data_IF_028211848926
#
_entry.id   IF_028211848926
#
_cell.length_a   1.000
_cell.length_b   1.000
_cell.length_c   1.000
_cell.angle_alpha   90.00
_cell.angle_beta   90.00
_cell.angle_gamma   90.00
#
_symmetry.space_group_name_H-M   'P 1'
#
loop_
_entity.id
_entity.type
_entity.pdbx_description
1 polymer ?
#
# COMPACT_ATOMS: atom_id res chain seq x y z
N UNK A 1 26.28 1.72 -0.52
CA UNK A 1 24.98 2.13 -0.70
C UNK A 1 24.76 3.78 -0.78
N UNK A 2 24.42 3.94 -1.68
CA UNK A 2 24.02 5.68 -1.54
C UNK A 2 22.55 5.31 -1.46
N UNK A 3 22.03 6.35 -0.65
CA UNK A 3 20.43 6.38 -0.51
C UNK A 3 20.17 7.75 -1.13
N UNK A 4 19.10 8.07 -1.21
CA UNK A 4 18.41 9.56 -1.36
C UNK A 4 16.92 9.28 -0.78
N UNK A 5 16.73 10.44 -0.23
CA UNK A 5 15.46 10.53 0.68
C UNK A 5 14.37 11.49 -0.02
N UNK A 6 13.34 11.11 -0.31
CA UNK A 6 12.19 11.99 -0.99
C UNK A 6 11.23 12.47 0.03
N UNK A 7 10.55 13.23 0.30
CA UNK A 7 9.44 13.99 0.46
C UNK A 7 8.34 14.48 0.13
N UNK A 8 6.89 14.38 0.34
CA UNK A 8 5.71 14.42 -0.19
C UNK A 8 5.70 15.72 -1.01
N UNK A 9 6.06 16.53 -0.45
CA UNK A 9 5.66 18.67 -0.68
C UNK A 9 6.84 18.49 -1.68
N UNK A 10 8.08 17.86 -1.89
CA UNK A 10 9.04 18.61 -2.70
C UNK A 10 8.93 17.54 -4.09
N UNK A 11 8.90 16.59 -3.64
CA UNK A 11 9.45 15.43 -4.73
C UNK A 11 7.78 14.40 -4.99
N UNK A 12 6.68 14.83 -4.66
CA UNK A 12 5.41 14.21 -4.61
C UNK A 12 5.43 12.59 -4.26
N UNK A 13 6.10 12.30 -3.55
CA UNK A 13 6.27 10.83 -2.83
C UNK A 13 6.91 10.85 -1.76
N UNK A 14 6.63 10.31 -0.73
CA UNK A 14 7.82 9.76 0.53
C UNK A 14 8.62 8.41 0.30
N UNK A 15 9.47 8.75 0.07
CA UNK A 15 10.33 7.31 -0.43
C UNK A 15 11.96 7.26 0.27
N UNK A 16 12.56 6.34 0.09
CA UNK A 16 13.87 6.22 0.09
C UNK A 16 14.50 5.16 -1.20
N UNK A 17 15.62 5.99 -1.88
CA UNK A 17 16.20 4.75 -2.84
C UNK A 17 17.06 4.25 -2.59
N UNK A 18 17.71 3.48 -2.58
CA UNK A 18 18.94 2.35 -2.65
C UNK A 18 19.66 2.10 -3.84
N UNK A 19 20.41 2.60 -4.44
CA UNK A 19 21.54 2.07 -5.32
C UNK A 19 22.13 0.94 -5.22
N UNK A 20 21.69 0.17 -6.42
CA UNK A 20 23.00 -0.69 -6.62
C UNK A 20 24.19 -0.35 -7.13
N UNK A 21 25.31 -0.78 -6.56
CA UNK A 21 26.76 -0.42 -7.06
C UNK A 21 26.85 -1.12 -8.15
N UNK A 22 26.52 -2.46 -8.71
CA UNK A 22 26.30 -3.12 -9.98
C UNK A 22 25.67 -2.21 -10.88
N UNK A 23 25.42 -1.51 -11.13
CA UNK A 23 24.51 -0.43 -11.86
C UNK A 23 23.69 -1.17 -12.70
N UNK A 24 22.58 -1.33 -11.81
CA UNK A 24 21.85 -2.16 -11.89
C UNK A 24 20.68 -1.67 -13.25
N UNK A 25 19.85 -1.69 -14.02
CA UNK A 25 18.77 -1.12 -14.62
C UNK A 25 17.15 -1.50 -14.54
N UNK A 26 17.46 -2.60 -13.74
CA UNK A 26 16.48 -2.76 -12.91
C UNK A 26 15.97 -2.79 -11.15
N UNK A 27 14.65 -1.79 -11.14
CA UNK A 27 14.29 -1.53 -9.77
C UNK A 27 13.55 -2.43 -9.13
N UNK A 28 13.07 -2.50 -8.12
CA UNK A 28 11.98 -2.84 -7.32
C UNK A 28 11.05 -1.64 -6.50
N UNK A 29 10.40 -1.29 -6.83
CA UNK A 29 9.26 -0.22 -5.80
C UNK A 29 8.90 -1.25 -4.66
N UNK A 30 9.28 -1.09 -3.43
CA UNK A 30 9.13 -1.84 -2.25
C UNK A 30 7.73 -0.89 -1.10
N UNK A 31 6.57 -1.24 -0.89
CA UNK A 31 5.33 -0.69 -0.41
C UNK A 31 5.84 -1.80 1.22
N UNK A 32 6.77 -1.42 1.95
CA UNK A 32 7.04 -1.98 3.18
C UNK A 32 6.13 -1.55 4.38
N UNK A 33 5.30 -0.97 4.14
CA UNK A 33 4.88 -0.26 5.42
C UNK A 33 4.93 1.31 5.32
N UNK A 34 4.51 2.16 6.65
CA UNK A 34 4.46 3.56 6.14
C UNK A 34 5.58 4.56 6.11
N UNK A 35 6.56 4.00 6.82
CA UNK A 35 7.80 4.56 6.91
C UNK A 35 8.57 3.83 6.13
N UNK A 36 9.49 4.75 4.64
CA UNK A 36 10.36 4.02 4.34
C UNK A 36 11.40 4.03 4.37
N UNK A 37 11.61 4.39 5.89
CA UNK A 37 12.88 4.52 6.64
C UNK A 37 12.72 3.49 7.48
N UNK A 38 11.56 2.70 8.09
CA UNK A 38 11.57 1.79 9.46
C UNK A 38 12.68 0.58 9.32
N UNK A 39 12.35 -0.06 10.11
CA UNK A 39 13.12 -1.17 10.21
C UNK A 39 13.00 -2.55 9.09
N UNK A 40 11.36 -2.16 8.87
CA UNK A 40 10.37 -3.33 7.73
C UNK A 40 11.05 -2.67 6.69
N UNK A 41 11.05 -1.38 6.34
CA UNK A 41 11.46 -1.04 4.82
C UNK A 41 12.95 -1.41 4.78
N UNK A 42 14.02 -1.39 5.67
CA UNK A 42 15.26 -1.04 5.44
C UNK A 42 15.73 -2.74 5.73
N UNK A 43 14.82 -3.56 6.03
CA UNK A 43 15.03 -5.05 5.94
C UNK A 43 14.28 -5.63 4.14
N UNK A 44 13.35 -5.01 4.10
CA UNK A 44 12.81 -5.32 3.06
C UNK A 44 13.91 -4.85 1.84
N UNK A 45 14.55 -3.77 1.73
CA UNK A 45 15.56 -2.99 0.92
C UNK A 45 16.42 -4.15 0.60
N UNK A 46 17.28 -3.88 1.92
CA UNK A 46 18.60 -5.14 1.84
C UNK A 46 18.53 -6.44 1.28
N UNK A 47 17.20 -6.80 1.50
CA UNK A 47 16.76 -7.96 0.88
C UNK A 47 16.79 -8.16 -0.64
N UNK A 48 16.34 -7.19 -1.35
CA UNK A 48 16.52 -6.90 -2.64
C UNK A 48 17.48 -6.75 -3.29
N UNK A 49 17.74 -5.75 -2.61
CA UNK A 49 19.69 -4.78 -2.88
C UNK A 49 20.74 -6.58 -2.96
N UNK A 50 20.25 -7.29 -2.13
CA UNK A 50 21.06 -8.32 -2.70
C UNK A 50 20.73 -8.87 -3.56
N UNK A 51 19.77 -9.15 -4.02
CA UNK A 51 19.08 -9.43 -5.69
C UNK A 51 19.90 -8.47 -6.69
N UNK A 52 20.72 -7.61 -6.66
CA UNK A 52 21.48 -7.07 -7.46
C UNK A 52 20.68 -5.71 -8.28
N UNK A 53 19.60 -6.10 -7.82
CA UNK A 53 18.00 -4.48 -8.35
C UNK A 53 18.61 -3.68 -7.17
N UNK A 54 18.13 -2.42 -8.00
CA UNK A 54 17.85 -1.35 -7.61
C UNK A 54 16.55 -1.24 -6.58
N UNK A 55 16.54 -0.57 -5.35
CA UNK A 55 15.56 -0.24 -4.32
C UNK A 55 14.84 1.05 -4.25
N UNK A 56 13.42 0.91 -4.45
CA UNK A 56 12.58 2.24 -4.13
C UNK A 56 11.48 1.84 -2.93
N UNK A 57 12.03 2.16 -1.69
CA UNK A 57 10.90 1.91 -0.77
C UNK A 57 10.00 3.08 -0.60
N UNK A 58 7.99 2.61 -0.83
CA UNK A 58 7.58 3.74 -1.00
C UNK A 58 6.67 3.74 -0.17
N UNK A 59 6.22 4.89 0.93
CA UNK A 59 5.13 4.94 1.47
C UNK A 59 3.73 5.12 0.61
N UNK A 60 2.63 4.22 0.24
CA UNK A 60 1.77 4.74 -0.49
C UNK A 60 0.81 6.21 0.38
N UNK A 61 0.90 6.17 1.56
CA UNK A 61 0.52 7.07 2.75
C UNK A 61 0.91 8.53 2.41
N UNK A 62 0.96 9.39 3.80
CA UNK A 62 1.24 10.38 4.29
C UNK A 62 2.84 9.54 5.19
N UNK A 63 3.42 10.78 5.86
CA UNK A 63 4.36 10.52 6.94
C UNK A 63 3.62 9.51 8.06
N UNK A 64 2.58 9.82 8.39
CA UNK A 64 1.74 9.66 9.41
C UNK A 64 0.67 8.53 9.04
N UNK A 65 1.12 7.95 8.60
CA UNK A 65 0.17 6.68 8.47
C UNK A 65 -1.35 6.26 8.24
N UNK A 66 -1.91 7.36 7.04
CA UNK A 66 -3.39 7.14 6.32
C UNK A 66 -3.03 6.25 5.38
N UNK A 67 -4.43 5.11 5.68
CA UNK A 67 -4.68 4.55 4.39
C UNK A 67 -6.09 5.50 3.84
N UNK A 68 -6.60 6.48 3.66
CA UNK A 68 -7.60 7.27 3.22
C UNK A 68 -7.11 7.87 2.21
N UNK A 69 -8.05 7.62 0.75
CA UNK A 69 -7.37 8.24 -0.10
C UNK A 69 -6.19 8.47 -1.12
N UNK A 70 -5.17 7.80 -0.68
CA UNK A 70 -3.95 7.68 -0.82
C UNK A 70 -3.66 8.00 -2.17
N UNK A 71 -3.44 8.91 -3.11
CA UNK A 71 -3.11 9.12 -4.69
C UNK A 71 -2.32 7.82 -4.89
N UNK A 72 -2.59 7.38 -5.69
CA UNK A 72 -1.71 6.74 -7.31
C UNK A 72 -1.01 7.57 -7.87
N UNK A 73 -0.97 8.76 -8.11
CA UNK A 73 -0.08 9.56 -8.56
C UNK A 73 1.24 9.40 -7.90
N UNK A 74 1.37 9.16 -6.90
CA UNK A 74 2.82 9.11 -5.80
C UNK A 74 3.63 8.25 -6.51
N UNK A 75 2.99 6.85 -6.36
CA UNK A 75 4.10 5.58 -7.48
C UNK A 75 3.73 5.95 -8.66
N UNK A 76 2.79 6.70 -9.27
CA UNK A 76 3.53 7.03 -10.95
C UNK A 76 4.55 8.45 -10.41
N UNK A 77 5.05 8.87 -9.95
CA UNK A 77 5.91 9.51 -9.97
C UNK A 77 7.39 8.94 -9.33
N UNK A 78 7.26 8.36 -8.50
CA UNK A 78 8.17 7.09 -8.41
C UNK A 78 8.88 6.53 -9.04
N UNK A 79 7.86 5.62 -10.61
CA UNK A 79 8.52 5.13 -11.59
C UNK A 79 8.77 6.11 -12.34
N UNK A 80 8.41 7.18 -13.00
CA UNK A 80 9.11 8.45 -13.74
C UNK A 80 10.35 8.79 -12.96
N UNK A 81 10.64 8.89 -11.77
CA UNK A 81 11.99 9.07 -10.82
C UNK A 81 12.64 8.38 -11.63
N UNK A 82 12.02 6.65 -11.11
CA UNK A 82 12.93 5.39 -11.36
C UNK A 82 13.77 5.69 -13.05
N UNK A 83 12.38 5.41 -14.26
CA UNK A 83 12.73 6.26 -15.59
C UNK A 83 13.56 6.81 -15.57
N UNK A 84 14.00 7.88 -15.05
CA UNK A 84 14.37 9.49 -15.80
C UNK A 84 15.76 8.92 -15.37
N UNK A 85 16.02 8.31 -14.24
CA UNK A 85 17.29 7.55 -13.78
C UNK A 85 18.21 6.17 -13.97
N UNK A 86 17.93 5.87 -14.95
CA UNK A 86 18.11 4.44 -16.08
C UNK A 86 17.79 3.21 -15.57
N UNK A 87 16.31 3.28 -15.01
CA UNK A 87 16.23 2.17 -14.22
C UNK A 87 14.99 1.80 -15.65
N UNK A 88 15.36 0.73 -16.39
CA UNK A 88 14.14 0.31 -17.70
C UNK A 88 13.03 -0.66 -17.17
N UNK A 89 13.43 -1.40 -16.44
CA UNK A 89 12.73 -2.60 -15.90
C UNK A 89 11.76 -2.29 -14.05
N UNK A 90 11.17 -2.10 -14.00
CA UNK A 90 10.22 -1.47 -12.73
C UNK A 90 9.67 -2.60 -12.22
N UNK A 91 9.60 -3.38 -10.84
CA UNK A 91 8.88 -4.39 -10.41
C UNK A 91 8.39 -3.74 -9.21
N UNK A 92 7.03 -3.95 -8.91
CA UNK A 92 6.98 -3.61 -7.38
C UNK A 92 5.95 -4.27 -6.73
N UNK A 93 5.84 -4.46 -5.14
CA UNK A 93 5.77 -5.46 -4.16
C UNK A 93 5.17 -4.67 -3.17
N UNK A 94 4.19 -5.71 -2.12
CA UNK A 94 3.62 -5.13 -0.81
C UNK A 94 3.16 -6.39 -0.61
N UNK A 95 2.75 -6.48 1.15
CA UNK A 95 2.40 -7.25 1.41
C UNK A 95 0.65 -6.65 2.53
N UNK A 96 -0.35 -7.68 2.31
CA UNK A 96 -1.29 -7.06 2.98
C UNK A 96 -2.34 -5.80 2.64
N UNK A 97 -2.39 -4.87 2.66
CA UNK A 97 -2.61 -3.82 2.31
C UNK A 97 -1.97 -3.48 1.31
N UNK A 98 -1.02 -2.87 1.19
CA UNK A 98 0.13 -2.80 0.14
C UNK A 98 0.40 -3.61 -0.58
N UNK A 99 -0.13 -4.78 -0.54
CA UNK A 99 0.36 -5.68 -1.73
C UNK A 99 -1.06 -5.27 -2.61
N UNK A 100 -2.51 -5.38 -1.72
CA UNK A 100 -3.35 -4.10 -2.73
C UNK A 100 -2.93 -3.28 -3.32
N UNK A 101 -2.51 -2.49 -2.46
CA UNK A 101 -2.04 -0.96 -3.83
C UNK A 101 -0.91 -1.33 -4.89
N UNK A 102 -0.16 -2.52 -4.66
CA UNK A 102 0.97 -3.20 -5.27
C UNK A 102 -0.14 -3.27 -6.84
N UNK A 103 -0.99 -4.40 -6.37
CA UNK A 103 -1.72 -4.94 -7.69
C UNK A 103 -2.29 -3.96 -8.31
N UNK A 104 -3.22 -2.78 -7.42
CA UNK A 104 -4.26 -1.93 -7.97
C UNK A 104 -2.70 -0.82 -8.97
N UNK A 105 -1.89 -0.58 -8.72
CA UNK A 105 -0.56 0.74 -9.27
C UNK A 105 -0.56 -0.32 -10.51
N UNK A 106 -0.08 -1.65 -10.87
CA UNK A 106 0.06 -1.90 -11.69
C UNK A 106 -1.02 -2.27 -12.99
N UNK A 107 -2.52 -2.57 -12.05
CA UNK A 107 -3.55 -2.61 -13.20
C UNK A 107 -3.74 -0.39 -13.51
N UNK A 108 -2.64 0.49 -13.07
CA UNK A 108 -2.90 1.90 -13.80
C UNK A 108 -1.70 1.77 -14.52
N UNK A 109 -0.27 1.29 -14.05
CA UNK A 109 0.76 1.68 -14.50
C UNK A 109 1.60 0.56 -15.50
N UNK A 110 1.40 0.71 -16.74
CA UNK A 110 1.79 -0.18 -17.58
C UNK A 110 3.28 -0.15 -17.93
N UNK A 111 4.02 0.39 -17.18
CA UNK A 111 5.09 0.86 -17.09
C UNK A 111 5.68 -0.28 -15.82
N UNK A 112 5.06 -1.42 -14.75
CA UNK A 112 5.57 -2.13 -14.12
C UNK A 112 5.58 -3.40 -14.61
N UNK A 113 6.52 -4.10 -14.96
CA UNK A 113 6.81 -5.13 -15.77
C UNK A 113 6.59 -6.56 -14.44
N UNK A 114 6.97 -6.35 -13.38
CA UNK A 114 6.38 -6.96 -12.50
C UNK A 114 5.72 -6.77 -11.46
N UNK A 115 4.51 -7.33 -10.77
CA UNK A 115 4.00 -7.24 -9.35
C UNK A 115 4.27 -8.63 -8.79
N UNK A 116 4.11 -8.31 -7.34
CA UNK A 116 3.95 -9.09 -6.23
C UNK A 116 3.04 -8.57 -5.41
N UNK A 117 2.14 -9.18 -5.05
CA UNK A 117 1.18 -9.28 -4.16
C UNK A 117 0.77 -10.16 -2.60
N UNK A 118 1.53 -10.45 -2.00
CA UNK A 118 1.43 -11.04 -0.45
C UNK A 118 0.34 -10.77 0.04
N UNK A 119 -0.85 -11.90 0.66
CA UNK A 119 -2.02 -12.03 1.13
C UNK A 119 -2.56 -10.65 0.40
N UNK A 120 -2.19 -10.49 -0.39
CA UNK A 120 -3.26 -9.18 -1.18
C UNK A 120 -4.87 -9.36 -1.24
N UNK A 121 -5.84 -8.67 -1.13
CA UNK A 121 -7.04 -9.29 -1.84
C UNK A 121 -6.90 -8.12 -3.18
N UNK A 122 -7.76 -8.97 -4.05
CA UNK A 122 -8.46 -8.54 -5.26
C UNK A 122 -9.34 -7.43 -5.60
N UNK A 123 -9.57 -6.75 -4.61
CA UNK A 123 -10.71 -5.92 -4.45
C UNK A 123 -9.74 -4.85 -3.60
N UNK A 124 -10.36 -3.11 -3.49
CA UNK A 124 -9.96 -2.25 -3.14
C UNK A 124 -10.83 -2.45 -1.72
N UNK A 125 -9.89 -2.12 -0.55
CA UNK A 125 -11.28 -1.89 0.80
C UNK A 125 -11.22 -0.50 1.16
N UNK A 126 -11.98 0.04 2.01
CA UNK A 126 -12.08 0.84 2.65
C UNK A 126 -11.05 1.32 3.45
N UNK A 127 -10.72 2.56 3.29
CA UNK A 127 -9.89 3.27 4.47
C UNK A 127 -9.92 3.58 5.48
N UNK A 128 -9.03 3.76 5.98
CA UNK A 128 -8.81 3.95 8.05
C UNK A 128 -7.36 4.78 7.98
N UNK A 129 -7.74 5.69 8.87
CA UNK A 129 -6.48 6.12 8.85
C UNK A 129 -6.04 5.66 10.89
N UNK A 130 -4.58 5.37 11.13
CA UNK A 130 -4.09 4.46 11.79
C UNK A 130 -4.03 5.16 12.97
N UNK A 131 -4.16 4.51 14.49
CA UNK A 131 -3.99 4.48 15.64
C UNK A 131 -2.44 4.54 16.14
N UNK A 132 -2.25 5.25 17.35
CA UNK A 132 -1.46 4.69 17.97
C UNK A 132 -0.72 3.03 18.30
N UNK A 133 -1.62 2.09 18.03
CA UNK A 133 -1.22 1.11 18.63
C UNK A 133 -1.75 -0.17 17.29
N UNK A 134 -1.77 -0.20 16.03
CA UNK A 134 -2.11 -1.02 15.05
C UNK A 134 -3.66 -0.53 14.95
N UNK A 135 -4.46 0.41 15.63
CA UNK A 135 -5.73 0.36 15.82
C UNK A 135 -6.62 1.77 14.44
N UNK A 136 -7.39 1.73 14.43
CA UNK A 136 -7.78 2.88 13.88
C UNK A 136 -7.98 3.90 14.75
N UNK A 137 -7.65 5.39 14.31
CA UNK A 137 -7.69 6.56 15.08
C UNK A 137 -9.30 7.24 15.33
N UNK A 138 -9.86 6.81 14.33
CA UNK A 138 -11.22 7.50 14.43
C UNK A 138 -12.34 6.46 14.19
N UNK A 139 -13.76 6.37 15.10
CA UNK A 139 -14.80 5.69 14.63
C UNK A 139 -15.89 6.52 14.99
N UNK A 140 -16.98 6.12 13.81
CA UNK A 140 -16.60 4.85 12.81
C UNK A 140 -15.71 5.50 11.97
N UNK A 141 -15.39 4.11 11.50
CA UNK A 141 -14.08 4.18 10.39
C UNK A 141 -14.77 5.15 9.06
N UNK A 142 -13.54 6.01 8.97
CA UNK A 142 -14.32 6.93 7.30
C UNK A 142 -15.14 6.10 6.42
N UNK A 143 -15.98 6.57 6.08
CA UNK A 143 -16.39 5.82 4.34
C UNK A 143 -16.11 6.62 3.03
N UNK A 144 -14.58 5.94 3.42
CA UNK A 144 -13.76 6.67 2.00
C UNK A 144 -12.90 5.47 1.96
N UNK A 145 -12.63 5.21 0.28
CA UNK A 145 -11.26 4.26 0.00
C UNK A 145 -10.07 4.45 0.45
N UNK A 146 -9.54 3.22 0.37
CA UNK A 146 -8.09 3.22 0.36
C UNK A 146 -7.08 4.01 -0.25
N UNK A 147 -7.61 3.91 -1.77
CA UNK A 147 -6.91 4.76 -2.88
C UNK A 147 -7.70 5.77 -3.59
N UNK A 148 -6.59 6.57 -4.21
CA UNK A 148 -7.52 7.69 -5.03
C UNK A 148 -6.59 7.46 -6.35
N UNK A 149 -7.50 8.14 -7.28
CA UNK A 149 -7.02 8.68 -8.53
C UNK A 149 -7.47 9.66 -9.34
N UNK A 150 -6.85 11.11 -9.70
CA UNK A 150 -7.24 12.09 -10.33
C UNK A 150 -7.66 12.86 -9.41
N UNK A 151 -7.54 12.37 -8.20
CA UNK A 151 -8.28 13.48 -6.97
C UNK A 151 -9.97 12.51 -6.90
N UNK A 152 -10.18 11.26 -7.43
CA UNK A 152 -11.36 10.63 -6.98
C UNK A 152 -11.10 9.19 -6.57
N UNK A 153 -11.37 9.21 -5.12
CA UNK A 153 -11.43 7.32 -4.27
C UNK A 153 -11.93 6.84 -5.34
N UNK A 154 -11.13 5.45 -5.29
CA UNK A 154 -11.45 3.96 -6.14
C UNK A 154 -12.79 3.49 -5.73
N UNK A 155 -13.15 2.76 -6.20
CA UNK A 155 -14.52 1.82 -5.83
C UNK A 155 -13.83 1.23 -4.59
N UNK A 156 -14.87 1.39 -3.56
CA UNK A 156 -14.03 0.23 -2.66
C UNK A 156 -15.31 -1.02 -2.13
N UNK A 157 -14.80 -1.96 -1.05
CA UNK A 157 -15.24 -3.08 -0.30
C UNK A 157 -15.46 -2.09 0.97
N UNK A 158 -16.74 -1.57 1.40
CA UNK A 158 -16.86 -0.70 2.60
C UNK A 158 -16.70 -2.13 3.90
N UNK A 159 -16.13 -1.48 5.05
CA UNK A 159 -16.15 -2.66 6.66
C UNK A 159 -17.77 -2.78 6.88
N UNK A 160 -18.11 -3.86 7.39
CA UNK A 160 -19.42 -4.10 7.77
C UNK A 160 -19.55 -4.47 9.20
N UNK A 161 -20.16 -3.34 9.64
CA UNK A 161 -19.65 -3.21 11.78
C UNK A 161 -20.81 -4.11 12.16
N UNK A 162 -22.69 -4.32 11.50
CA UNK A 162 -23.83 -4.58 12.05
C UNK A 162 -23.45 -6.00 13.03
N UNK A 163 -22.60 -6.50 12.97
CA UNK A 163 -22.07 -7.95 13.91
C UNK A 163 -21.91 -7.79 16.03
N UNK A 164 -22.87 -8.14 16.43
CA UNK A 164 -22.82 -8.03 17.75
C UNK A 164 -21.39 -8.35 18.47
N UNK A 165 -21.14 -9.24 18.12
CA UNK A 165 -19.61 -9.47 18.51
C UNK A 165 -18.36 -8.69 18.28
N UNK A 166 -18.60 -7.85 17.10
CA UNK A 166 -17.36 -7.11 17.05
C UNK A 166 -17.51 -5.89 17.81
N UNK A 167 -18.61 -5.28 18.47
CA UNK A 167 -18.54 -3.97 19.63
C UNK A 167 -17.80 -4.66 20.84
N UNK A 168 -18.35 -5.25 20.95
CA UNK A 168 -18.31 -6.18 22.35
C UNK A 168 -16.40 -6.39 22.26
N UNK A 169 -15.99 -6.45 21.40
CA UNK A 169 -14.69 -7.30 20.77
C UNK A 169 -13.39 -6.00 21.15
N UNK A 170 -14.07 -5.26 19.97
CA UNK A 170 -13.78 -3.65 19.81
C UNK A 170 -13.65 -2.89 21.24
N UNK A 171 -14.68 -2.67 21.64
CA UNK A 171 -14.77 -2.62 23.11
C UNK A 171 -13.91 -3.01 23.82
N UNK A 172 -13.77 -4.09 24.36
CA UNK A 172 -12.46 -4.89 25.32
C UNK A 172 -11.09 -4.64 24.69
N UNK A 173 -11.24 -4.71 23.42
CA UNK A 173 -9.62 -4.12 22.91
C UNK A 173 -9.70 -2.75 23.01
N UNK A 174 -10.39 -1.69 23.14
CA UNK A 174 -10.00 -0.23 23.45
C UNK A 174 -9.65 0.08 24.52
N UNK A 175 -10.90 -0.91 25.67
CA UNK A 175 -10.09 -0.20 26.93
C UNK A 175 -8.78 0.11 27.43
N UNK A 176 -7.67 -0.52 27.07
CA UNK A 176 -6.68 -0.54 27.38
C UNK A 176 -5.73 0.10 26.49
N UNK A 177 -5.84 0.46 25.13
CA UNK A 177 -5.00 1.06 24.76
C UNK A 177 -5.35 2.40 24.21
N UNK A 178 -6.69 2.72 24.09
CA UNK A 178 -7.14 4.29 23.49
C UNK A 178 -7.40 4.36 22.16
N UNK A 179 -7.01 3.16 21.15
CA UNK A 179 -7.14 3.29 20.27
C UNK A 179 -8.26 1.95 20.21
N UNK A 180 -8.65 2.20 18.56
CA UNK A 180 -9.86 1.28 18.23
C UNK A 180 -9.61 0.37 17.35
N UNK A 181 -8.97 -1.00 17.97
CA UNK A 181 -8.15 -2.09 17.57
C UNK A 181 -9.01 -2.82 16.75
N UNK A 182 -8.39 -2.25 14.69
CA UNK A 182 -8.79 -3.62 13.98
C UNK A 182 -8.82 -4.93 13.75
N UNK A 183 -9.78 -5.42 13.85
CA UNK A 183 -10.20 -7.13 14.40
C UNK A 183 -9.80 -7.67 12.62
N UNK A 184 -9.22 -8.41 13.00
CA UNK A 184 -8.89 -9.36 11.89
C UNK A 184 -10.05 -9.93 10.99
N UNK A 185 -11.09 -10.49 12.00
CA UNK A 185 -12.65 -10.96 11.59
C UNK A 185 -13.10 -9.69 10.63
N UNK A 186 -12.92 -8.37 10.72
CA UNK A 186 -13.49 -7.37 10.47
C UNK A 186 -13.28 -7.56 9.07
N UNK A 187 -12.73 -7.81 8.32
CA UNK A 187 -12.13 -7.70 7.26
C UNK A 187 -13.36 -9.26 6.42
N UNK A 188 -12.92 -10.38 7.19
CA UNK A 188 -13.35 -11.96 6.61
C UNK A 188 -15.27 -11.35 6.45
N UNK A 189 -15.66 -11.58 7.85
CA UNK A 189 -17.47 -11.18 8.00
C UNK A 189 -17.74 -9.88 6.88
N UNK A 190 -17.40 -8.57 6.34
CA UNK A 190 -17.61 -7.87 5.67
C UNK A 190 -17.35 -8.61 4.31
N UNK A 191 -16.77 -9.28 3.92
CA UNK A 191 -17.05 -10.29 2.79
C UNK A 191 -17.52 -11.40 2.85
N UNK A 192 -18.53 -12.12 4.15
CA UNK A 192 -19.34 -12.58 3.92
C UNK A 192 -20.50 -12.24 3.84
N UNK A 193 -21.00 -10.96 4.84
CA UNK A 193 -22.24 -10.02 4.67
C UNK A 193 -22.46 -9.68 3.47
N UNK A 194 -21.67 -9.24 2.68
CA UNK A 194 -21.69 -8.89 0.98
C UNK A 194 -20.79 -9.68 0.47
N UNK A 195 -20.57 -9.56 -1.24
CA UNK A 195 -20.06 -10.15 -1.89
C UNK A 195 -20.07 -8.79 -2.06
N UNK A 196 -17.92 -8.64 -2.27
CA UNK A 196 -17.78 -7.28 -3.54
C UNK A 196 -18.12 -7.60 -4.73
N UNK A 197 -18.61 -5.89 -5.22
CA UNK A 197 -19.31 -5.49 -6.78
C UNK A 197 -18.11 -5.89 -8.13
N UNK A 198 -18.19 -5.71 -9.09
CA UNK A 198 -17.52 -6.03 -10.35
C UNK A 198 -16.59 -4.94 -10.58
N UNK A 199 -17.34 -3.35 -9.69
CA UNK A 199 -16.80 -2.35 -9.59
C UNK A 199 -15.34 -2.34 -8.74
N UNK A 200 -15.53 -2.37 -7.54
CA UNK A 200 -14.47 -2.93 -6.04
C UNK A 200 -13.58 -3.51 -6.79
N UNK A 201 -13.36 -4.61 -7.66
CA UNK A 201 -12.18 -5.51 -7.79
C UNK A 201 -11.20 -4.95 -8.67
N UNK A 202 -9.83 -4.53 -8.07
CA UNK A 202 -8.96 -4.80 -9.09
C UNK A 202 -8.91 -5.12 -10.39
N UNK A 203 -8.78 -4.12 -11.61
CA UNK A 203 -8.87 -4.75 -13.07
C UNK A 203 -7.22 -5.29 -13.81
N UNK A 204 -7.35 -6.46 -12.80
CA UNK A 204 -5.67 -7.33 -13.35
C UNK A 204 -5.85 -7.58 -14.33
N UNK A 205 -7.05 -7.40 -15.29
CA UNK A 205 -6.42 -7.83 -17.05
C UNK A 205 -6.09 -6.78 -17.49
N UNK A 206 -5.71 -4.99 -16.87
CA UNK A 206 -5.45 -4.18 -17.68
C UNK A 206 -3.58 -4.51 -17.15
N UNK A 207 -3.17 -5.17 -16.20
CA UNK A 207 -1.84 -5.30 -15.57
C UNK A 207 -0.89 -6.00 -16.88
N UNK A 208 0.16 -5.38 -17.35
CA UNK A 208 1.09 -5.50 -18.66
C UNK A 208 2.34 -6.42 -18.59
N UNK A 209 2.59 -5.91 -17.06
CA UNK A 209 3.79 -7.19 -16.59
C UNK A 209 3.27 -8.48 -15.72
N UNK A 210 4.40 -9.31 -15.33
CA UNK A 210 4.22 -10.41 -15.06
C UNK A 210 3.20 -9.90 -13.43
N UNK A 211 2.11 -11.07 -12.67
CA UNK A 211 1.47 -11.09 -11.15
C UNK A 211 2.16 -12.04 -10.80
N UNK A 212 2.06 -12.40 -9.71
CA UNK A 212 2.77 -13.48 -8.81
C UNK A 212 2.36 -13.00 -7.15
#
# INVERSE_FOLDING_TARGET
MKKLFFETEKDGFYGTYYENQNRSDCAVIGLFGDDPNDYMAKCGAKWLHRQGVNVMCVSPGRKNYSHVNNPLERIQTAIKWLQDHGNRKIGIMGMSTAGMDAIVAASYFPDITMTIGLTASDFVWQGFEQGEKDGCKEWPIPNASTLSWQGKPLPYMPFVYEHPVYWQKIEEETKGSGDITRSTCLFIDSEKARPHTEEEMVKVENIKGRLF
#
